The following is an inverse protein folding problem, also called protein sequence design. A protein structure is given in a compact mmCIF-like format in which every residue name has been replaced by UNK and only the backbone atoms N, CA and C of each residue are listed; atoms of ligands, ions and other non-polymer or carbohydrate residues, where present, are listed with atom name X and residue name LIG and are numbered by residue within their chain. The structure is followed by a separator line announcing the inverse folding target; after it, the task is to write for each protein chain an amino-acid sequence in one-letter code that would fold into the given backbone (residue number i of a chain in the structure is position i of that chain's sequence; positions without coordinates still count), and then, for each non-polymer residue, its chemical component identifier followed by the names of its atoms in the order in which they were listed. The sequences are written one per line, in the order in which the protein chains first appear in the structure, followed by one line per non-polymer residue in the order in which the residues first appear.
data_IF_464874209193
#
_entry.id   IF_464874209193
#
_cell.length_a   1.000
_cell.length_b   1.000
_cell.length_c   1.000
_cell.angle_alpha   90.00
_cell.angle_beta   90.00
_cell.angle_gamma   90.00
#
_symmetry.space_group_name_H-M   'P 1'
#
loop_
_entity.id
_entity.type
_entity.pdbx_description
1 polymer ?
#
# COMPACT_ATOMS: atom_id res chain seq x y z
N UNK A 1 11.30 -34.62 16.61
CA UNK A 1 10.22 -33.85 18.04
C UNK A 1 9.67 -32.78 16.91
N UNK A 2 8.11 -33.04 17.01
CA UNK A 2 7.16 -31.70 16.37
C UNK A 2 7.65 -30.49 17.35
N UNK A 3 7.15 -29.71 16.60
CA UNK A 3 7.46 -28.55 17.83
C UNK A 3 6.69 -27.77 18.06
N UNK A 4 6.83 -28.27 19.40
CA UNK A 4 5.48 -28.16 20.22
C UNK A 4 4.50 -26.62 20.38
N UNK A 5 3.85 -26.16 19.76
CA UNK A 5 3.36 -24.90 19.27
C UNK A 5 2.20 -24.64 20.36
N UNK A 6 2.94 -23.37 21.15
CA UNK A 6 1.83 -23.35 22.45
C UNK A 6 0.58 -22.53 21.76
N UNK A 7 -0.56 -23.18 22.10
CA UNK A 7 -1.98 -22.83 21.57
C UNK A 7 -3.03 -22.29 22.72
N UNK A 8 -3.23 -21.17 22.37
CA UNK A 8 -4.34 -20.30 23.07
C UNK A 8 -5.33 -20.62 22.06
N UNK A 9 -6.32 -21.36 22.16
CA UNK A 9 -7.42 -21.83 21.42
C UNK A 9 -8.62 -21.40 22.07
N UNK A 10 -9.27 -20.32 21.82
CA UNK A 10 -10.77 -20.02 21.83
C UNK A 10 -11.57 -19.97 20.60
N UNK A 11 -11.78 -20.77 19.83
CA UNK A 11 -12.16 -21.12 18.83
C UNK A 11 -13.83 -21.60 19.44
N UNK A 12 -14.66 -21.19 18.60
CA UNK A 12 -16.37 -21.09 18.85
C UNK A 12 -16.67 -21.00 20.02
N UNK A 13 -16.10 -20.17 20.88
CA UNK A 13 -16.52 -19.50 21.98
C UNK A 13 -17.72 -18.39 21.96
N UNK A 14 -18.12 -18.49 23.16
CA UNK A 14 -19.43 -17.44 22.89
C UNK A 14 -19.17 -15.83 24.26
N UNK A 15 -18.84 -14.74 23.94
CA UNK A 15 -18.36 -14.17 24.90
C UNK A 15 -19.43 -12.38 24.77
N UNK A 16 -20.39 -12.11 25.86
CA UNK A 16 -21.41 -11.33 26.12
C UNK A 16 -20.69 -9.78 26.26
N UNK A 17 -19.39 -9.55 26.65
CA UNK A 17 -18.75 -8.83 26.80
C UNK A 17 -17.87 -8.64 25.70
N UNK A 18 -16.66 -7.87 26.46
CA UNK A 18 -15.38 -7.79 25.70
C UNK A 18 -14.24 -8.82 26.54
N UNK A 19 -13.69 -9.21 24.95
CA UNK A 19 -12.29 -9.82 25.19
C UNK A 19 -10.96 -9.60 25.07
N UNK A 20 -10.63 -9.56 26.10
CA UNK A 20 -9.27 -8.83 26.45
C UNK A 20 -7.98 -9.87 26.99
N UNK A 21 -7.54 -10.43 26.26
CA UNK A 21 -6.09 -10.74 26.55
C UNK A 21 -4.84 -10.16 26.18
N UNK A 22 -4.22 -10.07 27.77
CA UNK A 22 -3.12 -9.20 27.87
C UNK A 22 -1.90 -9.83 27.97
N UNK A 23 -0.79 -9.97 27.65
CA UNK A 23 0.54 -10.31 28.15
C UNK A 23 0.84 -12.11 28.63
N UNK A 24 0.45 -12.40 27.25
CA UNK A 24 0.59 -13.79 26.87
C UNK A 24 1.32 -13.48 26.26
N UNK A 25 2.64 -14.89 26.91
CA UNK A 25 4.05 -14.92 26.18
C UNK A 25 4.39 -16.07 26.05
N UNK A 26 4.67 -16.49 24.79
CA UNK A 26 5.29 -18.27 25.14
C UNK A 26 6.98 -17.51 25.07
N UNK A 27 7.59 -18.35 26.08
CA UNK A 27 9.20 -18.07 26.41
C UNK A 27 9.76 -19.16 24.99
N UNK A 28 9.51 -20.25 24.54
CA UNK A 28 10.35 -20.93 23.89
C UNK A 28 9.24 -21.83 23.19
N UNK A 29 9.42 -20.75 21.90
CA UNK A 29 8.32 -21.84 20.89
C UNK A 29 7.29 -20.66 19.97
N UNK A 30 6.75 -21.16 18.87
CA UNK A 30 5.18 -20.78 18.60
C UNK A 30 4.61 -20.48 19.24
N UNK A 31 3.20 -19.27 19.64
CA UNK A 31 2.46 -18.88 20.13
C UNK A 31 1.43 -18.81 18.89
N UNK A 32 0.38 -19.35 18.84
CA UNK A 32 -1.24 -19.17 18.06
C UNK A 32 -2.35 -18.99 18.85
N UNK A 33 -3.02 -17.93 19.27
CA UNK A 33 -3.77 -16.95 19.44
C UNK A 33 -4.97 -17.40 18.64
N UNK A 34 -6.09 -18.65 19.11
CA UNK A 34 -7.09 -18.91 17.48
C UNK A 34 -8.93 -18.38 17.93
N UNK A 35 -9.00 -17.89 17.42
CA UNK A 35 -10.74 -17.03 17.91
C UNK A 35 -11.43 -17.73 16.66
N UNK A 36 -11.49 -18.66 15.76
CA UNK A 36 -12.08 -18.76 14.64
C UNK A 36 -13.77 -18.94 14.96
N UNK A 37 -14.37 -18.62 14.39
CA UNK A 37 -15.79 -18.60 14.61
C UNK A 37 -16.34 -18.11 15.73
N UNK A 38 -15.51 -17.68 16.91
CA UNK A 38 -16.05 -16.91 17.45
C UNK A 38 -17.00 -15.73 17.30
N UNK A 39 -17.99 -15.83 18.61
CA UNK A 39 -18.48 -14.62 18.61
C UNK A 39 -18.61 -13.94 20.04
N UNK A 40 -18.09 -12.59 19.67
CA UNK A 40 -17.82 -11.67 20.95
C UNK A 40 -18.41 -10.38 20.83
N UNK A 41 -19.75 -10.04 21.58
CA UNK A 41 -20.75 -8.86 21.74
C UNK A 41 -19.67 -7.60 21.65
N UNK A 42 -18.55 -7.22 22.54
CA UNK A 42 -18.36 -6.53 23.13
C UNK A 42 -16.87 -6.45 21.82
N UNK A 43 -15.90 -5.65 22.77
CA UNK A 43 -14.29 -5.61 22.08
C UNK A 43 -13.11 -6.76 21.83
N UNK A 44 -12.66 -6.67 20.82
CA UNK A 44 -11.68 -7.51 21.27
C UNK A 44 -9.98 -7.22 21.18
N UNK A 45 -9.59 -7.19 22.27
CA UNK A 45 -8.07 -6.93 22.56
C UNK A 45 -6.78 -7.68 22.52
N UNK A 46 -6.36 -7.54 22.15
CA UNK A 46 -4.71 -9.05 22.04
C UNK A 46 -3.53 -8.02 21.95
N UNK A 47 -3.34 -8.40 23.12
CA UNK A 47 -1.65 -7.75 23.34
C UNK A 47 -0.99 -9.13 24.08
N UNK A 48 -0.38 -9.95 22.84
CA UNK A 48 0.14 -11.12 23.05
C UNK A 48 1.75 -10.73 22.22
N UNK A 49 2.94 -11.72 22.54
CA UNK A 49 3.95 -11.87 22.20
C UNK A 49 4.73 -13.32 22.10
N UNK A 50 5.69 -13.39 21.44
CA UNK A 50 6.45 -14.52 21.46
C UNK A 50 8.20 -14.32 20.85
N UNK A 51 8.62 -14.87 22.04
CA UNK A 51 10.21 -15.11 21.73
C UNK A 51 10.76 -15.30 20.15
N UNK A 52 9.70 -16.10 19.03
CA UNK A 52 9.66 -16.69 17.68
C UNK A 52 9.06 -16.31 17.18
N UNK A 53 7.87 -16.71 16.97
CA UNK A 53 6.59 -16.79 16.15
C UNK A 53 5.15 -16.33 16.74
N UNK A 54 4.01 -15.80 16.33
CA UNK A 54 3.30 -15.08 16.48
C UNK A 54 2.35 -15.31 15.52
N UNK A 55 1.20 -16.20 15.71
CA UNK A 55 0.22 -16.52 15.01
C UNK A 55 -1.59 -16.09 15.63
N UNK A 56 -1.66 -15.01 14.64
CA UNK A 56 -3.36 -14.94 15.14
C UNK A 56 -4.23 -15.11 14.14
N UNK A 57 -5.50 -16.00 14.53
CA UNK A 57 -6.38 -16.41 13.83
C UNK A 57 -7.62 -16.13 14.48
N UNK A 58 -8.20 -15.24 13.14
CA UNK A 58 -9.94 -14.59 13.71
C UNK A 58 -10.61 -15.24 12.80
N UNK A 59 -10.63 -16.14 11.87
CA UNK A 59 -11.28 -16.51 10.74
C UNK A 59 -13.17 -16.78 11.12
N UNK A 60 -13.61 -16.57 10.06
CA UNK A 60 -15.04 -16.47 10.29
C UNK A 60 -15.67 -15.93 11.76
N UNK A 61 -14.48 -14.96 12.58
CA UNK A 61 -15.21 -14.84 13.85
C UNK A 61 -16.30 -13.32 13.49
N UNK A 62 -16.82 -13.14 14.60
CA UNK A 62 -17.94 -11.85 14.69
C UNK A 62 -17.81 -10.95 16.43
N UNK A 63 -17.31 -9.52 15.98
CA UNK A 63 -16.68 -9.08 16.96
C UNK A 63 -17.97 -7.56 16.81
N UNK A 64 -18.53 -7.50 18.04
CA UNK A 64 -20.08 -6.40 17.88
C UNK A 64 -19.17 -5.42 18.25
N UNK A 65 -17.81 -4.83 18.51
CA UNK A 65 -17.34 -3.93 18.46
C UNK A 65 -15.87 -3.77 17.76
N UNK A 66 -14.73 -3.15 18.68
CA UNK A 66 -13.72 -2.79 17.65
C UNK A 66 -12.59 -4.48 17.91
N UNK A 67 -11.81 -4.20 17.19
CA UNK A 67 -10.76 -5.26 17.20
C UNK A 67 -9.31 -4.67 16.94
N UNK A 68 -8.60 -4.99 18.29
CA UNK A 68 -7.25 -4.52 18.39
C UNK A 68 -6.13 -5.70 18.66
N UNK A 69 -5.46 -5.64 17.40
CA UNK A 69 -3.65 -6.11 18.07
C UNK A 69 -2.96 -5.40 18.03
N UNK A 70 -2.11 -5.82 18.91
CA UNK A 70 -0.92 -5.15 19.19
C UNK A 70 0.00 -5.67 20.14
N UNK A 71 1.28 -5.32 19.63
CA UNK A 71 2.47 -6.32 20.65
C UNK A 71 2.75 -5.72 21.86
N UNK A 72 3.13 -6.20 22.82
CA UNK A 72 3.27 -5.70 24.37
C UNK A 72 4.74 -4.56 24.02
N UNK A 73 4.44 -3.59 24.74
CA UNK A 73 6.07 -2.57 24.55
C UNK A 73 6.37 -3.18 25.72
N UNK A 74 7.23 -3.70 26.08
CA UNK A 74 8.28 -4.24 27.37
C UNK A 74 9.60 -3.04 27.51
N UNK A 75 9.55 -2.31 28.09
CA UNK A 75 10.67 -0.79 28.59
C UNK A 75 11.38 -1.96 30.04
N UNK A 76 12.47 -1.49 29.28
CA UNK A 76 13.34 -1.92 31.52
C UNK A 76 12.89 -0.40 31.49
N UNK A 77 13.58 -0.21 33.07
CA UNK A 77 13.47 1.21 33.66
C UNK A 77 14.40 2.21 33.02
N UNK A 78 15.15 2.18 31.93
CA UNK A 78 15.99 2.87 31.38
C UNK A 78 15.45 2.89 30.30
N UNK A 79 14.33 2.77 29.56
CA UNK A 79 13.76 2.85 28.34
C UNK A 79 14.41 1.95 27.71
N UNK A 80 14.91 0.92 27.35
CA UNK A 80 15.17 0.11 26.36
C UNK A 80 14.57 -0.93 26.20
N UNK A 81 14.02 -1.37 25.06
CA UNK A 81 13.00 -2.16 24.85
C UNK A 81 13.37 -3.40 24.90
N UNK A 82 13.13 -3.97 26.29
CA UNK A 82 13.61 -5.63 26.39
C UNK A 82 13.48 -6.66 25.84
N UNK A 83 12.01 -6.80 24.94
CA UNK A 83 11.68 -7.83 24.33
C UNK A 83 10.82 -7.32 23.19
N UNK A 84 11.24 -7.75 22.03
CA UNK A 84 10.59 -7.52 20.93
C UNK A 84 9.61 -8.46 20.79
N UNK A 85 8.41 -9.04 20.95
CA UNK A 85 7.43 -9.81 20.72
C UNK A 85 7.12 -9.72 18.85
N UNK A 86 6.73 -11.11 18.31
CA UNK A 86 7.42 -11.22 16.60
C UNK A 86 5.89 -11.88 16.44
N UNK A 87 4.60 -10.75 16.00
CA UNK A 87 3.35 -11.53 15.14
C UNK A 87 3.92 -11.33 13.56
N UNK A 88 3.86 -12.68 13.25
CA UNK A 88 4.36 -13.32 12.18
C UNK A 88 3.08 -13.53 10.70
N UNK A 89 1.84 -13.68 11.52
CA UNK A 89 0.98 -13.82 10.57
C UNK A 89 -0.51 -13.28 11.39
N UNK A 90 -0.90 -12.96 10.85
CA UNK A 90 -2.74 -12.82 11.14
C UNK A 90 -3.49 -13.11 9.87
N UNK A 91 -4.22 -13.77 10.30
CA UNK A 91 -5.37 -14.51 9.24
C UNK A 91 -6.77 -14.06 9.81
N UNK A 92 -7.36 -13.53 9.08
CA UNK A 92 -8.91 -12.93 9.46
C UNK A 92 -9.60 -13.00 8.47
N UNK A 93 -9.63 -13.89 7.94
CA UNK A 93 -10.66 -14.18 6.34
C UNK A 93 -12.26 -14.57 6.73
N UNK A 94 -12.86 -13.57 5.86
CA UNK A 94 -14.37 -13.74 6.63
C UNK A 94 -14.98 -13.15 8.24
N UNK A 95 -14.08 -12.23 8.57
CA UNK A 95 -14.06 -11.26 9.59
C UNK A 95 -15.29 -10.50 9.64
N UNK A 96 -16.02 -10.40 10.93
CA UNK A 96 -17.00 -8.70 11.00
C UNK A 96 -16.63 -8.51 11.80
N UNK A 97 -16.15 -7.18 12.22
CA UNK A 97 -16.51 -6.14 13.18
C UNK A 97 -17.28 -5.08 12.83
N UNK A 98 -17.96 -5.02 13.93
CA UNK A 98 -18.81 -3.77 14.01
C UNK A 98 -18.29 -2.43 14.20
N UNK A 99 -16.89 -2.15 14.62
CA UNK A 99 -16.33 -0.91 15.05
C UNK A 99 -15.32 -1.00 13.85
N UNK A 100 -14.03 -0.52 14.46
CA UNK A 100 -12.69 -0.39 14.03
C UNK A 100 -11.73 -1.61 13.75
N UNK A 101 -10.79 -1.75 12.89
CA UNK A 101 -9.86 -2.76 12.92
C UNK A 101 -8.14 -1.93 13.01
N UNK A 102 -7.73 -2.41 14.19
CA UNK A 102 -6.49 -1.45 14.69
C UNK A 102 -5.59 -2.69 14.74
N UNK A 103 -4.35 -2.76 14.11
CA UNK A 103 -3.00 -3.74 14.29
C UNK A 103 -1.50 -2.81 14.09
N UNK A 104 -1.64 -2.81 15.50
CA UNK A 104 -0.20 -2.56 15.49
C UNK A 104 0.56 -3.48 15.50
N UNK A 105 1.94 -3.74 14.96
CA UNK A 105 2.69 -4.08 14.66
C UNK A 105 4.01 -4.12 14.98
N UNK A 106 5.54 -4.56 15.21
CA UNK A 106 6.62 -3.60 15.55
C UNK A 106 7.54 -3.48 14.10
N UNK A 107 8.16 -2.56 14.31
CA UNK A 107 8.59 -1.88 12.96
C UNK A 107 9.77 -2.82 12.15
N UNK A 108 10.31 -3.81 12.99
CA UNK A 108 11.13 -5.22 12.51
C UNK A 108 11.32 -6.43 12.19
N UNK A 109 10.07 -6.22 12.06
CA UNK A 109 9.02 -7.74 11.86
C UNK A 109 8.39 -7.23 10.26
N UNK A 110 8.08 -8.92 9.96
CA UNK A 110 7.01 -8.72 8.83
C UNK A 110 6.48 -9.63 8.52
N UNK A 111 5.09 -9.11 9.10
CA UNK A 111 3.52 -9.78 9.22
C UNK A 111 3.02 -9.80 7.86
N UNK A 112 2.22 -10.84 7.74
CA UNK A 112 1.48 -11.14 7.05
C UNK A 112 0.29 -10.78 7.07
N UNK A 113 -0.66 -9.92 7.01
CA UNK A 113 -1.95 -9.97 7.29
C UNK A 113 -3.03 -10.89 5.65
N UNK A 114 -3.60 -11.26 6.12
CA UNK A 114 -4.82 -11.50 5.65
C UNK A 114 -6.37 -11.68 6.21
N UNK A 115 -7.39 -10.53 5.45
CA UNK A 115 -8.30 -10.04 5.39
C UNK A 115 -9.07 -10.69 4.41
N UNK A 116 -9.46 -11.38 3.96
CA UNK A 116 -10.22 -11.87 2.48
C UNK A 116 -11.95 -11.94 3.10
N UNK A 117 -12.43 -11.64 2.20
CA UNK A 117 -14.22 -11.44 2.48
C UNK A 117 -14.72 -10.86 4.02
N UNK A 118 -13.51 -10.04 4.41
CA UNK A 118 -13.86 -9.26 5.74
C UNK A 118 -14.80 -8.23 5.93
N UNK A 119 -15.29 -8.16 6.40
CA UNK A 119 -16.86 -7.01 6.66
C UNK A 119 -16.15 -6.38 7.98
N UNK A 120 -16.00 -4.60 7.55
CA UNK A 120 -15.53 -3.88 9.09
C UNK A 120 -16.05 -2.56 8.86
N UNK A 121 -17.02 -2.24 9.86
CA UNK A 121 -17.91 -1.24 9.85
C UNK A 121 -17.29 0.25 10.03
N UNK A 122 -16.54 -0.25 10.91
CA UNK A 122 -15.35 1.17 10.90
C UNK A 122 -14.19 1.02 10.16
N UNK A 123 -13.12 2.05 10.27
CA UNK A 123 -11.96 1.88 9.96
C UNK A 123 -10.94 1.16 9.96
N UNK A 124 -9.67 0.72 8.95
CA UNK A 124 -9.07 -0.40 9.20
C UNK A 124 -7.65 0.89 9.21
N UNK A 125 -7.14 0.47 10.33
CA UNK A 125 -5.65 1.02 10.52
C UNK A 125 -4.71 -0.23 10.95
N UNK A 126 -3.43 -0.19 10.20
CA UNK A 126 -2.44 -1.03 10.18
C UNK A 126 -1.12 -0.09 10.59
N UNK A 127 -0.42 -0.25 10.97
CA UNK A 127 0.45 -0.14 11.12
C UNK A 127 1.61 -0.62 12.11
N UNK A 128 2.50 -0.78 11.59
CA UNK A 128 4.11 -1.38 11.41
C UNK A 128 4.43 -1.91 9.80
N UNK A 129 5.64 -3.07 10.25
CA UNK A 129 6.10 -3.61 8.90
C UNK A 129 5.13 -4.65 8.45
N UNK A 130 4.64 -4.53 7.37
CA UNK A 130 3.89 -5.61 6.56
C UNK A 130 4.46 -6.27 5.37
N UNK A 131 5.05 -7.64 5.74
CA UNK A 131 5.48 -7.83 4.14
C UNK A 131 4.24 -8.20 3.23
N UNK A 132 3.24 -8.61 3.15
CA UNK A 132 1.83 -8.73 2.72
C UNK A 132 0.27 -8.41 3.58
N UNK A 133 -0.43 -7.53 2.88
CA UNK A 133 -1.56 -7.27 3.39
C UNK A 133 -2.54 -7.34 2.08
N UNK A 134 -3.34 -8.60 2.51
CA UNK A 134 -4.21 -9.12 0.98
C UNK A 134 -5.86 -8.27 2.27
N UNK A 135 -6.03 -7.65 1.31
CA UNK A 135 -7.69 -7.04 1.80
C UNK A 135 -8.76 -7.51 0.86
N UNK A 136 -8.16 -8.54 0.02
CA UNK A 136 -9.41 -8.60 -1.53
C UNK A 136 -11.03 -9.22 -1.54
N UNK A 137 -11.77 -9.03 -2.29
CA UNK A 137 -13.03 -8.81 -1.65
C UNK A 137 -13.89 -8.24 -0.12
N UNK A 138 -12.94 -7.65 0.11
CA UNK A 138 -13.30 -6.93 1.81
C UNK A 138 -14.29 -5.46 1.16
N UNK A 139 -15.76 -5.85 2.70
CA UNK A 139 -15.96 -4.63 2.60
C UNK A 139 -15.80 -3.53 4.20
N UNK A 140 -14.75 -2.60 3.91
CA UNK A 140 -14.46 -1.57 4.58
C UNK A 140 -15.37 -0.26 4.91
N UNK A 141 -16.40 0.03 5.98
CA UNK A 141 -16.96 0.84 5.86
C UNK A 141 -16.23 2.72 5.91
N UNK A 142 -15.28 2.37 6.36
CA UNK A 142 -14.72 3.65 7.06
C UNK A 142 -13.21 3.63 6.17
N UNK A 143 -12.16 4.94 6.37
CA UNK A 143 -11.33 4.84 5.89
C UNK A 143 -10.04 3.52 6.13
N UNK A 144 -9.06 3.26 5.15
CA UNK A 144 -7.66 2.56 5.47
C UNK A 144 -7.04 2.76 5.04
N UNK A 145 -5.55 2.84 6.52
CA UNK A 145 -4.57 3.58 6.81
C UNK A 145 -3.67 2.22 6.98
N UNK A 146 -2.61 1.95 6.06
CA UNK A 146 -1.69 0.90 5.80
C UNK A 146 -0.50 2.36 5.57
N UNK A 147 0.21 2.26 6.83
CA UNK A 147 1.05 3.18 7.05
C UNK A 147 2.07 3.02 8.09
N UNK A 148 3.15 3.91 8.34
CA UNK A 148 4.02 3.77 9.63
C UNK A 148 4.97 2.57 9.50
N UNK A 149 5.72 2.13 8.02
CA UNK A 149 6.44 1.46 7.67
C UNK A 149 7.46 1.27 8.10
N UNK A 150 8.16 1.55 9.52
CA UNK A 150 9.36 2.04 9.71
C UNK A 150 10.49 0.61 9.60
N UNK A 151 11.39 1.17 8.77
CA UNK A 151 12.75 -0.02 8.49
C UNK A 151 13.43 0.17 9.91
N UNK A 152 13.83 -1.49 10.22
CA UNK A 152 15.21 -1.64 11.11
C UNK A 152 16.42 -1.56 10.45
N UNK A 153 16.63 -1.04 10.28
CA UNK A 153 18.45 -0.17 9.39
C UNK A 153 18.89 -1.38 8.65
N UNK A 154 18.86 -2.44 8.55
CA UNK A 154 19.82 -3.64 8.67
C UNK A 154 19.76 -4.96 7.54
N UNK A 155 18.41 -4.97 6.90
CA UNK A 155 18.18 -5.63 5.99
C UNK A 155 17.49 -5.25 4.71
N UNK A 156 18.10 -5.90 3.46
CA UNK A 156 17.70 -6.02 2.06
C UNK A 156 16.02 -6.44 2.20
N UNK A 157 14.58 -5.84 3.10
CA UNK A 157 13.54 -5.82 2.99
C UNK A 157 12.76 -6.18 1.80
N UNK A 158 11.86 -7.22 1.14
CA UNK A 158 11.04 -7.23 0.28
C UNK A 158 10.06 -6.22 0.27
N UNK A 159 9.59 -6.12 -1.17
CA UNK A 159 8.27 -4.86 -1.37
C UNK A 159 7.57 -5.68 -0.44
N UNK A 160 6.69 -4.49 -0.03
CA UNK A 160 5.39 -4.62 0.73
C UNK A 160 4.36 -4.82 -0.38
N UNK A 161 3.56 -5.84 -0.40
CA UNK A 161 2.44 -6.04 -1.34
C UNK A 161 1.15 -5.24 -0.21
N UNK A 162 0.34 -4.83 -1.06
CA UNK A 162 -1.31 -4.49 -0.94
C UNK A 162 -2.25 -4.89 -1.55
N UNK A 163 -3.03 -5.42 -1.32
CA UNK A 163 -4.49 -6.34 -2.14
C UNK A 163 -5.07 -5.68 -1.04
N UNK A 164 -6.34 -5.02 -2.30
CA UNK A 164 -7.64 -4.64 -2.05
C UNK A 164 -8.54 -5.06 -3.01
N UNK A 165 -8.23 -5.76 -3.86
CA UNK A 165 -8.69 -6.12 -5.26
C UNK A 165 -10.46 -6.79 -4.80
N UNK A 166 -10.99 -5.94 -5.82
CA UNK A 166 -12.09 -6.18 -5.62
C UNK A 166 -13.20 -6.09 -4.01
N UNK A 167 -12.52 -5.34 -3.80
CA UNK A 167 -12.81 -4.70 -2.15
C UNK A 167 -13.68 -3.43 -2.00
N UNK A 168 -14.30 -3.18 -1.37
CA UNK A 168 -15.31 -2.01 -1.41
C UNK A 168 -14.56 -1.08 -0.14
N UNK A 169 -14.08 0.38 -0.02
CA UNK A 169 -13.77 0.80 0.94
C UNK A 169 -14.49 2.14 1.00
N UNK A 170 -15.25 2.20 2.08
CA UNK A 170 -16.47 3.46 2.03
C UNK A 170 -16.08 5.14 2.41
N UNK A 171 -14.54 5.02 2.60
CA UNK A 171 -14.02 6.34 2.54
C UNK A 171 -12.65 6.17 1.95
N UNK A 172 -11.58 7.04 2.35
CA UNK A 172 -10.35 6.83 1.52
C UNK A 172 -9.32 6.04 1.94
N UNK A 173 -8.64 5.50 0.96
CA UNK A 173 -7.74 4.48 1.34
C UNK A 173 -6.19 5.35 0.86
N UNK A 174 -5.39 5.39 2.16
CA UNK A 174 -4.04 5.69 2.00
C UNK A 174 -2.95 4.39 2.72
N UNK A 175 -1.64 4.56 1.69
CA UNK A 175 -0.96 3.59 1.94
C UNK A 175 0.22 4.33 1.98
N UNK A 176 1.15 4.50 3.11
CA UNK A 176 2.35 5.30 3.42
C UNK A 176 3.43 4.24 3.68
N UNK A 177 4.89 4.11 3.18
CA UNK A 177 5.70 3.61 3.66
C UNK A 177 6.99 5.05 4.06
N UNK A 178 7.22 4.47 4.97
CA UNK A 178 8.59 5.35 5.52
C UNK A 178 9.64 4.28 4.94
N UNK A 179 10.57 5.43 4.75
CA UNK A 179 11.93 4.30 3.97
C UNK A 179 12.04 4.01 2.84
N UNK A 180 13.25 3.10 2.29
CA UNK A 180 13.49 2.80 1.39
C UNK A 180 12.82 1.37 0.75
N UNK A 181 11.72 1.10 1.05
CA UNK A 181 10.68 -0.11 0.73
C UNK A 181 10.03 -0.11 -0.35
N UNK A 182 10.29 -0.72 -1.53
CA UNK A 182 9.18 -1.27 -2.55
C UNK A 182 7.77 -1.06 -2.24
N UNK A 183 7.07 -0.61 -2.62
CA UNK A 183 5.42 -1.29 -2.17
C UNK A 183 4.87 -1.59 -4.04
N UNK A 184 4.05 -2.71 -3.90
CA UNK A 184 3.12 -3.23 -4.75
C UNK A 184 1.97 -3.01 -4.35
N UNK A 185 0.82 -2.47 -5.37
CA UNK A 185 -0.55 -1.74 -4.39
C UNK A 185 -1.53 -2.35 -5.64
N UNK A 186 -2.30 -3.27 -5.78
CA UNK A 186 -3.36 -3.95 -6.38
C UNK A 186 -4.64 -3.15 -5.88
N UNK A 187 -5.38 -2.71 -6.84
CA UNK A 187 -6.86 -2.08 -6.73
C UNK A 187 -7.40 -2.42 -7.68
N UNK A 188 -7.39 -3.91 -8.38
CA UNK A 188 -8.24 -4.18 -9.49
C UNK A 188 -9.77 -4.58 -9.27
N UNK A 189 -10.71 -3.61 -9.98
CA UNK A 189 -12.41 -3.65 -9.53
C UNK A 189 -12.61 -3.21 -8.55
N UNK A 190 -11.82 -2.71 -7.60
CA UNK A 190 -11.66 -1.73 -6.15
C UNK A 190 -12.95 -0.41 -6.44
N UNK A 191 -13.27 -0.64 -5.50
CA UNK A 191 -14.35 0.63 -5.08
C UNK A 191 -14.04 1.47 -4.24
N UNK A 192 -13.38 2.57 -4.06
CA UNK A 192 -12.98 3.78 -2.79
C UNK A 192 -13.73 4.51 -2.96
N UNK A 193 -14.83 4.96 -1.95
CA UNK A 193 -15.85 6.17 -2.21
C UNK A 193 -14.59 7.54 -1.88
N UNK A 194 -13.65 7.43 -1.16
CA UNK A 194 -12.67 8.81 -1.01
C UNK A 194 -11.92 8.70 -2.30
N UNK A 195 -10.83 9.70 -1.35
CA UNK A 195 -9.46 9.60 -1.99
C UNK A 195 -8.54 8.12 -1.66
N UNK A 196 -7.80 7.91 -3.16
CA UNK A 196 -6.84 7.25 -2.31
C UNK A 196 -5.57 8.03 -2.90
N UNK A 197 -4.48 7.93 -1.65
CA UNK A 197 -2.84 8.17 -1.70
C UNK A 197 -2.18 7.20 -1.04
N UNK A 198 -1.05 7.01 -2.61
CA UNK A 198 0.18 6.57 -1.90
C UNK A 198 1.20 6.89 -2.04
N UNK A 199 1.94 6.72 -0.92
CA UNK A 199 3.02 7.62 -0.71
C UNK A 199 4.51 6.73 -0.21
N UNK A 200 5.35 7.04 -0.99
CA UNK A 200 6.58 6.46 -0.74
C UNK A 200 7.66 5.93 -2.16
N UNK A 201 8.48 5.02 -1.71
CA UNK A 201 8.90 4.22 -3.10
C UNK A 201 8.18 3.05 -3.58
N UNK A 202 7.96 3.26 -4.59
CA UNK A 202 6.87 2.12 -5.46
C UNK A 202 8.02 1.47 -6.57
N UNK A 203 8.02 0.07 -5.71
CA UNK A 203 9.01 -0.74 -6.52
C UNK A 203 8.51 -1.97 -6.72
N UNK A 204 8.59 -2.68 -7.82
CA UNK A 204 7.91 -3.86 -8.15
C UNK A 204 8.54 -5.45 -7.81
N UNK A 205 8.12 -6.31 -6.50
CA UNK A 205 8.80 -7.15 -6.44
C UNK A 205 9.20 -8.14 -7.29
N UNK A 206 8.09 -8.04 -8.72
CA UNK A 206 8.30 -8.86 -9.63
C UNK A 206 8.57 -7.72 -10.84
N UNK A 207 9.34 -7.40 -10.98
CA UNK A 207 9.79 -6.60 -12.32
C UNK A 207 8.54 -6.02 -13.21
N UNK A 208 7.49 -5.66 -13.07
CA UNK A 208 6.46 -5.17 -14.00
C UNK A 208 5.62 -4.00 -13.74
N UNK A 209 4.85 -3.90 -12.87
CA UNK A 209 3.63 -3.41 -12.48
C UNK A 209 3.91 -2.78 -10.58
N UNK A 210 3.88 -1.58 -10.18
CA UNK A 210 3.67 -0.74 -9.00
C UNK A 210 2.45 -0.64 -8.51
N UNK A 211 2.00 -0.29 -9.11
CA UNK A 211 0.44 -0.16 -8.91
C UNK A 211 -0.75 -0.49 -9.98
N UNK A 212 -1.35 -1.38 -9.73
CA UNK A 212 -2.96 -1.45 -10.69
C UNK A 212 -3.78 -1.53 -10.40
N UNK A 213 -4.61 -0.19 -10.88
CA UNK A 213 -5.97 0.25 -10.44
C UNK A 213 -6.73 -0.49 -11.51
N UNK A 214 -6.36 -0.97 -12.77
CA UNK A 214 -7.37 -1.48 -13.59
C UNK A 214 -9.22 -1.44 -13.03
N UNK A 215 -9.94 -1.10 -13.89
CA UNK A 215 -11.47 -0.78 -13.57
C UNK A 215 -12.13 -0.63 -12.05
N UNK A 216 -10.65 -0.08 -11.62
CA UNK A 216 -11.09 0.58 -10.41
C UNK A 216 -12.20 1.89 -10.43
N UNK A 217 -12.84 1.96 -9.06
CA UNK A 217 -13.64 3.36 -8.76
C UNK A 217 -13.41 3.88 -7.90
N UNK A 218 -12.34 5.14 -8.02
CA UNK A 218 -12.46 6.19 -6.99
C UNK A 218 -12.75 7.64 -6.92
N UNK A 219 -14.05 7.94 -6.14
CA UNK A 219 -14.89 8.91 -5.84
C UNK A 219 -14.35 9.80 -5.52
N UNK A 220 -12.81 10.02 -5.37
CA UNK A 220 -12.41 10.83 -4.91
C UNK A 220 -11.02 10.97 -6.15
N UNK A 221 -9.92 11.85 -5.79
CA UNK A 221 -8.77 11.95 -6.10
C UNK A 221 -7.54 10.95 -5.66
N UNK A 222 -7.02 10.41 -7.15
CA UNK A 222 -5.87 9.17 -6.47
C UNK A 222 -4.36 10.17 -6.98
N UNK A 223 -3.86 9.87 -6.29
CA UNK A 223 -2.65 10.31 -5.97
C UNK A 223 -1.53 9.75 -5.39
N UNK A 224 -0.33 9.72 -6.76
CA UNK A 224 0.53 8.86 -6.57
C UNK A 224 2.24 9.36 -6.22
N UNK A 225 3.02 9.23 -5.24
CA UNK A 225 3.93 9.99 -5.05
C UNK A 225 5.42 9.08 -5.64
N UNK A 226 5.63 8.93 -6.37
CA UNK A 226 7.11 8.18 -7.06
C UNK A 226 8.08 8.78 -6.59
N UNK A 227 8.75 8.57 -5.18
CA UNK A 227 9.78 8.76 -5.16
C UNK A 227 11.04 8.06 -5.67
N UNK A 228 12.07 8.84 -5.53
CA UNK A 228 13.35 8.58 -6.54
C UNK A 228 14.15 7.24 -5.49
N UNK A 229 14.48 6.16 -6.38
CA UNK A 229 15.21 5.11 -5.64
C UNK A 229 16.40 4.99 -6.22
N UNK A 230 17.45 5.47 -5.42
CA UNK A 230 18.84 4.50 -6.01
C UNK A 230 18.73 2.77 -5.67
N UNK A 231 18.25 2.68 -6.71
CA UNK A 231 18.91 1.24 -7.23
C UNK A 231 19.41 1.04 -8.56
N UNK A 232 20.47 0.67 -8.04
CA UNK A 232 21.16 -0.41 -9.48
C UNK A 232 20.83 -1.29 -10.35
N UNK A 233 20.40 -0.61 -11.95
CA UNK A 233 20.47 -1.13 -12.50
C UNK A 233 19.71 -2.59 -13.08
N UNK A 234 18.50 -2.57 -12.48
CA UNK A 234 17.35 -3.75 -13.17
C UNK A 234 16.70 -3.11 -13.70
N UNK A 235 16.64 -3.55 -15.12
CA UNK A 235 16.22 -3.41 -16.58
C UNK A 235 14.83 -2.97 -16.47
N UNK A 236 14.26 -3.24 -15.69
CA UNK A 236 12.43 -3.38 -15.36
C UNK A 236 11.63 -1.99 -15.15
N UNK A 237 11.07 -1.99 -15.79
CA UNK A 237 10.24 -0.42 -15.84
C UNK A 237 8.73 -0.33 -14.32
N UNK A 238 8.88 0.40 -13.70
CA UNK A 238 7.64 0.58 -12.74
C UNK A 238 6.72 0.67 -13.62
N UNK A 239 5.61 0.28 -13.59
CA UNK A 239 4.09 0.01 -14.31
C UNK A 239 2.93 0.60 -13.37
N UNK A 240 2.58 1.96 -13.74
CA UNK A 240 1.56 1.93 -13.00
C UNK A 240 0.09 1.75 -14.32
N UNK A 241 -0.87 1.03 -14.19
CA UNK A 241 -2.10 0.44 -14.63
C UNK A 241 -3.13 0.95 -14.55
N UNK A 242 -3.65 1.58 -14.92
CA UNK A 242 -5.39 2.39 -14.68
C UNK A 242 -5.71 2.24 -15.78
N UNK A 243 -6.48 1.05 -16.26
CA UNK A 243 -6.86 0.44 -17.16
C UNK A 243 -8.42 0.71 -17.57
N UNK A 244 -9.35 1.35 -17.86
CA UNK A 244 -10.76 0.97 -17.57
C UNK A 244 -10.80 1.94 -16.33
N UNK A 245 -10.22 2.70 -15.65
CA UNK A 245 -10.11 3.18 -13.98
C UNK A 245 -11.07 4.33 -14.28
N UNK A 246 -11.87 4.64 -13.02
CA UNK A 246 -12.84 5.54 -13.25
C UNK A 246 -12.13 6.53 -11.41
N UNK A 247 -11.79 7.80 -11.96
CA UNK A 247 -11.42 7.96 -11.12
C UNK A 247 -12.26 9.84 -10.38
N UNK A 248 -13.25 9.58 -9.71
CA UNK A 248 -14.14 11.30 -9.61
C UNK A 248 -13.49 12.44 -9.70
N UNK A 249 -12.49 12.44 -8.98
CA UNK A 249 -11.64 13.83 -9.20
C UNK A 249 -10.16 13.96 -9.90
N UNK A 250 -9.23 14.06 -9.29
CA UNK A 250 -7.86 14.53 -10.08
C UNK A 250 -7.02 13.40 -9.96
N UNK A 251 -6.02 12.94 -10.86
CA UNK A 251 -5.01 11.84 -10.48
C UNK A 251 -3.78 13.11 -10.99
N UNK A 252 -2.88 12.65 -9.96
CA UNK A 252 -1.36 13.13 -9.80
C UNK A 252 -0.57 12.18 -9.76
N UNK A 253 0.72 12.16 -10.72
CA UNK A 253 1.28 11.02 -10.54
C UNK A 253 2.77 12.23 -10.63
N UNK A 254 3.61 12.03 -9.73
CA UNK A 254 5.06 12.27 -9.14
C UNK A 254 5.37 12.53 -7.76
N UNK A 255 6.66 13.12 -7.68
CA UNK A 255 7.62 13.21 -6.29
C UNK A 255 6.37 14.58 -5.84
N UNK A 256 5.55 14.15 -4.82
CA UNK A 256 4.63 15.21 -4.31
C UNK A 256 5.72 15.62 -2.48
N UNK A 257 6.63 14.73 -2.22
CA UNK A 257 7.46 14.91 -0.90
C UNK A 257 9.07 15.36 -1.06
N UNK A 258 9.14 16.42 -1.68
CA UNK A 258 10.77 16.65 -2.06
C UNK A 258 11.39 17.67 -0.67
N UNK A 259 10.66 17.07 0.45
CA UNK A 259 10.88 16.92 1.70
C UNK A 259 12.30 16.37 2.01
N UNK A 260 12.77 16.21 1.73
CA UNK A 260 13.98 15.71 2.15
C UNK A 260 14.81 16.43 3.35
N UNK A 261 14.80 16.92 4.70
CA UNK A 261 15.06 17.47 5.31
C UNK A 261 16.59 17.66 5.49
N UNK A 262 17.40 16.57 5.25
CA UNK A 262 18.93 16.14 5.23
C UNK A 262 19.79 16.56 4.12
N UNK A 263 19.22 17.75 3.17
CA UNK A 263 20.11 18.09 2.31
C UNK A 263 21.07 17.51 1.12
N UNK A 264 20.73 16.36 1.15
CA UNK A 264 21.90 15.54 0.30
C UNK A 264 21.30 15.61 -1.13
N UNK A 265 21.39 16.37 -2.17
CA UNK A 265 21.12 16.96 -3.54
C UNK A 265 21.67 15.70 -4.11
N UNK A 266 21.84 14.52 -3.84
CA UNK A 266 22.15 13.53 -4.82
C UNK A 266 21.21 12.47 -5.02
N UNK A 267 20.06 12.84 -5.91
CA UNK A 267 19.52 12.27 -7.07
C UNK A 267 19.77 11.04 -8.39
N UNK A 268 20.42 10.08 -8.13
CA UNK A 268 20.94 9.29 -9.11
C UNK A 268 19.75 8.97 -10.21
N UNK A 269 20.06 9.05 -11.21
CA UNK A 269 19.32 9.78 -12.43
C UNK A 269 18.16 8.90 -13.04
N UNK A 270 18.27 7.44 -12.67
CA UNK A 270 17.15 6.40 -13.31
C UNK A 270 15.52 5.88 -12.95
N UNK A 271 14.96 7.00 -12.95
CA UNK A 271 13.80 7.04 -12.35
C UNK A 271 12.47 6.55 -13.76
N UNK A 272 12.76 5.36 -14.45
CA UNK A 272 12.03 5.10 -15.58
C UNK A 272 10.40 4.57 -14.76
N UNK A 273 9.59 4.79 -15.41
CA UNK A 273 8.16 4.05 -15.14
C UNK A 273 6.92 4.69 -16.40
N UNK A 274 5.74 3.39 -16.69
CA UNK A 274 5.27 3.26 -17.59
C UNK A 274 3.86 3.55 -16.79
N UNK A 275 3.37 4.65 -17.78
CA UNK A 275 1.90 4.58 -17.69
C UNK A 275 0.66 3.97 -18.72
N UNK A 276 -0.21 3.24 -18.45
CA UNK A 276 -0.69 2.56 -19.04
C UNK A 276 -2.46 2.69 -18.45
N UNK A 277 -2.92 3.79 -19.17
CA UNK A 277 -4.45 3.82 -18.69
C UNK A 277 -5.36 4.49 -19.86
N UNK A 278 -5.42 3.12 -20.41
CA UNK A 278 -6.59 3.28 -21.42
C UNK A 278 -7.57 3.12 -21.31
N UNK A 279 -8.57 4.56 -21.85
CA UNK A 279 -10.22 4.67 -21.44
C UNK A 279 -9.89 4.92 -20.41
N UNK A 280 -9.23 5.55 -19.48
CA UNK A 280 -9.28 6.19 -17.94
C UNK A 280 -10.46 7.39 -18.26
N UNK A 281 -11.22 7.30 -17.33
CA UNK A 281 -11.98 8.41 -17.10
C UNK A 281 -11.42 9.28 -15.40
N UNK A 282 -11.53 10.11 -15.67
CA UNK A 282 -11.26 11.48 -14.65
C UNK A 282 -12.36 12.59 -14.16
N UNK A 283 -12.77 12.58 -13.45
CA UNK A 283 -13.38 14.21 -13.35
C UNK A 283 -12.66 15.74 -13.72
N UNK A 284 -11.51 15.23 -13.13
CA UNK A 284 -10.87 16.36 -12.64
C UNK A 284 -9.82 16.18 -14.00
N UNK A 285 -8.10 17.04 -13.36
CA UNK A 285 -7.26 17.17 -13.91
C UNK A 285 -6.36 16.01 -14.20
N UNK A 286 -5.66 15.78 -14.81
CA UNK A 286 -4.52 14.72 -14.51
C UNK A 286 -2.77 15.26 -14.85
N UNK A 287 -2.50 14.89 -13.77
CA UNK A 287 -1.34 15.58 -13.49
C UNK A 287 -0.03 14.85 -13.69
N UNK A 288 1.04 14.42 -14.47
CA UNK A 288 2.18 14.13 -14.29
C UNK A 288 3.63 15.22 -13.90
N UNK A 289 4.40 14.95 -13.23
CA UNK A 289 4.93 15.80 -12.87
C UNK A 289 6.26 15.61 -12.19
N UNK A 290 7.30 16.01 -12.23
CA UNK A 290 8.82 15.92 -12.13
C UNK A 290 8.33 16.71 -11.24
N UNK A 291 9.39 17.10 -9.47
CA UNK A 291 9.50 18.25 -9.03
C UNK A 291 10.67 19.16 -9.05
N UNK A 292 10.20 20.30 -9.19
CA UNK A 292 11.27 21.46 -9.90
C UNK A 292 11.92 22.02 -8.90
N UNK A 293 10.78 22.24 -7.70
CA UNK A 293 10.91 23.48 -6.75
C UNK A 293 12.66 23.29 -5.90
N UNK A 294 13.70 22.59 -6.45
CA UNK A 294 14.93 22.53 -5.92
C UNK A 294 15.85 23.51 -6.55
N UNK A 295 15.67 24.21 -7.59
CA UNK A 295 16.26 25.66 -8.33
C UNK A 295 17.51 25.19 -8.91
N UNK A 296 18.04 24.20 -8.91
CA UNK A 296 19.06 23.41 -9.95
C UNK A 296 18.72 22.73 -11.00
N UNK A 297 19.16 23.67 -12.60
CA UNK A 297 18.67 23.04 -13.48
C UNK A 297 19.36 21.67 -13.62
N UNK A 298 19.33 20.79 -12.33
CA UNK A 298 19.47 19.26 -12.51
C UNK A 298 18.68 18.51 -13.11
N UNK A 299 20.07 17.87 -14.43
CA UNK A 299 19.61 17.27 -15.17
C UNK A 299 18.83 15.59 -14.79
N UNK A 300 18.08 15.98 -13.79
CA UNK A 300 16.93 14.66 -13.09
C UNK A 300 15.45 14.86 -13.52
N UNK A 301 15.42 14.91 -14.68
CA UNK A 301 13.31 14.14 -15.14
C UNK A 301 13.03 13.22 -14.51
N UNK A 302 12.14 12.96 -14.42
CA UNK A 302 11.76 11.53 -14.08
C UNK A 302 11.21 10.87 -15.75
N UNK A 303 11.94 10.26 -15.92
CA UNK A 303 11.96 9.15 -16.92
C UNK A 303 10.80 8.04 -17.51
N UNK A 304 10.01 8.74 -18.20
CA UNK A 304 8.85 7.93 -18.55
C UNK A 304 8.70 7.28 -20.03
N UNK A 305 8.60 5.73 -19.62
CA UNK A 305 9.20 5.06 -20.82
C UNK A 305 8.29 5.07 -21.82
N UNK A 306 6.51 5.07 -21.27
CA UNK A 306 5.11 4.94 -21.96
C UNK A 306 4.30 5.53 -21.15
N UNK A 307 3.39 6.43 -21.78
CA UNK A 307 2.20 7.57 -21.56
C UNK A 307 1.25 6.56 -22.53
N UNK A 308 0.25 6.16 -22.35
CA UNK A 308 -0.67 5.02 -22.73
C UNK A 308 -1.85 5.79 -22.57
N UNK A 309 -2.86 6.86 -23.14
CA UNK A 309 -3.83 7.14 -22.84
C UNK A 309 -4.93 7.41 -23.90
N UNK A 310 -4.73 5.90 -24.40
CA UNK A 310 -5.62 5.76 -25.74
C UNK A 310 -7.51 5.80 -25.46
N UNK A 311 -8.46 6.63 -25.82
CA UNK A 311 -9.64 6.61 -25.58
C UNK A 311 -9.96 7.20 -24.05
N UNK A 312 -8.92 7.91 -23.18
CA UNK A 312 -9.11 8.49 -22.14
C UNK A 312 -10.10 9.28 -22.17
N UNK A 313 -10.98 9.66 -21.02
CA UNK A 313 -11.47 11.04 -20.87
C UNK A 313 -11.40 11.80 -19.38
N UNK A 314 -10.86 12.81 -20.18
CA UNK A 314 -10.29 13.49 -18.60
C UNK A 314 -11.46 14.78 -18.63
N UNK A 315 -11.71 14.93 -17.30
CA UNK A 315 -12.92 16.27 -17.03
C UNK A 315 -12.35 17.42 -16.95
N UNK A 316 -10.88 17.85 -16.62
CA UNK A 316 -9.93 18.27 -16.43
C UNK A 316 -8.62 18.60 -17.77
N UNK A 317 -7.80 19.36 -17.51
CA UNK A 317 -6.60 19.74 -17.82
C UNK A 317 -5.40 18.11 -17.79
N UNK A 318 -4.68 18.04 -18.81
CA UNK A 318 -3.90 17.31 -19.12
C UNK A 318 -2.62 18.11 -18.98
N UNK A 319 -2.03 17.54 -17.88
CA UNK A 319 -0.23 18.59 -17.63
C UNK A 319 0.96 17.56 -17.29
N UNK A 320 1.01 17.89 -18.09
CA UNK A 320 2.80 16.64 -18.47
C UNK A 320 3.89 18.10 -17.99
N UNK A 321 4.57 17.70 -17.18
CA UNK A 321 5.89 18.91 -16.49
C UNK A 321 6.86 18.08 -16.43
N UNK A 322 8.47 18.48 -17.11
CA UNK A 322 9.37 17.99 -17.24
C UNK A 322 9.54 16.58 -17.03
N UNK A 323 9.55 16.23 -17.63
CA UNK A 323 9.07 14.84 -17.93
C UNK A 323 10.53 14.33 -19.29
N UNK A 324 10.96 12.94 -19.18
CA UNK A 324 11.90 12.63 -20.11
C UNK A 324 11.33 11.77 -20.90
N UNK A 325 10.40 11.64 -21.92
CA UNK A 325 10.12 10.25 -22.66
C UNK A 325 11.69 9.42 -23.12
N UNK A 326 11.89 8.26 -23.31
CA UNK A 326 12.87 7.82 -23.15
C UNK A 326 12.13 6.35 -24.22
N UNK A 327 12.65 6.20 -25.12
CA UNK A 327 11.99 5.46 -26.12
C UNK A 327 13.22 3.74 -25.75
N UNK A 328 12.56 2.95 -25.84
CA UNK A 328 13.09 1.40 -25.17
C UNK A 328 12.99 0.52 -26.51
N UNK A 329 13.71 0.26 -27.17
CA UNK A 329 13.92 -0.68 -28.38
C UNK A 329 13.33 -2.08 -28.53
N UNK A 330 12.89 -2.01 -27.17
CA UNK A 330 13.21 -3.79 -27.01
C UNK A 330 11.63 -4.13 -26.15
N UNK A 331 10.73 -3.10 -26.28
CA UNK A 331 9.32 -3.49 -25.54
C UNK A 331 8.12 -3.81 -27.11
N UNK A 332 7.12 -4.76 -26.99
CA UNK A 332 6.36 -5.08 -28.15
C UNK A 332 5.05 -4.26 -28.07
N UNK A 333 4.52 -3.50 -27.30
CA UNK A 333 3.32 -2.58 -27.27
C UNK A 333 3.84 -1.48 -28.09
N UNK A 334 3.88 -1.73 -29.58
CA UNK A 334 4.08 -0.39 -30.76
C UNK A 334 5.22 0.44 -30.07
N UNK A 335 5.58 1.31 -30.73
CA UNK A 335 6.80 2.08 -31.61
C UNK A 335 6.50 3.42 -31.06
N UNK A 336 5.48 3.60 -30.35
CA UNK A 336 4.98 5.21 -29.96
C UNK A 336 5.44 4.96 -28.28
N UNK A 337 5.81 6.08 -27.45
CA UNK A 337 6.28 6.07 -25.96
C UNK A 337 5.14 6.76 -25.84
N UNK A 338 4.44 7.91 -26.46
CA UNK A 338 2.87 8.34 -25.91
C UNK A 338 2.26 8.26 -27.01
N UNK A 339 0.92 7.48 -26.63
CA UNK A 339 0.00 7.43 -27.30
C UNK A 339 -1.50 7.89 -26.26
N UNK A 340 -2.16 8.74 -27.61
CA UNK A 340 -3.28 9.87 -26.94
C UNK A 340 -4.50 9.57 -27.79
N UNK A 341 -4.65 8.07 -28.73
CA UNK A 341 -5.51 7.96 -29.93
C UNK A 341 -6.82 8.27 -29.01
N UNK A 342 -7.47 9.13 -29.59
CA UNK A 342 -9.06 9.29 -28.97
C UNK A 342 -9.21 9.71 -27.79
N UNK A 343 -8.44 10.40 -27.33
CA UNK A 343 -8.31 11.11 -25.94
C UNK A 343 -8.98 12.33 -25.56
N UNK A 344 -10.08 13.10 -24.68
CA UNK A 344 -10.22 13.89 -24.75
C UNK A 344 -9.98 14.69 -23.59
N UNK A 345 -9.75 15.66 -23.56
CA UNK A 345 -9.09 16.65 -22.10
C UNK A 345 -9.51 17.97 -22.32
N UNK A 346 -9.76 18.99 -21.40
CA UNK A 346 -9.96 20.25 -21.45
C UNK A 346 -8.94 21.00 -22.77
N UNK A 347 -7.42 20.99 -21.59
CA UNK A 347 -6.40 21.30 -22.50
C UNK A 347 -5.08 20.03 -22.34
N UNK A 348 -4.41 20.12 -23.54
CA UNK A 348 -2.91 19.33 -22.83
C UNK A 348 -2.17 20.15 -23.04
N UNK A 349 -1.03 20.39 -22.11
CA UNK A 349 0.12 20.85 -21.79
C UNK A 349 1.29 19.64 -21.56
N UNK A 350 2.52 20.18 -22.29
CA UNK A 350 3.72 19.23 -22.16
C UNK A 350 4.73 20.25 -22.17
N UNK A 351 4.92 20.33 -20.89
CA UNK A 351 5.45 21.47 -20.64
C UNK A 351 7.56 21.02 -19.81
N UNK A 352 8.45 21.45 -20.39
CA UNK A 352 9.91 20.94 -20.16
C UNK A 352 9.80 19.58 -20.50
N UNK A 353 9.49 18.87 -21.66
CA UNK A 353 9.19 17.43 -21.74
C UNK A 353 10.64 17.67 -22.86
N UNK A 354 11.21 16.78 -22.60
CA UNK A 354 11.96 16.31 -23.51
C UNK A 354 12.10 14.64 -23.98
N UNK A 355 12.35 14.60 -25.65
CA UNK A 355 11.76 13.08 -25.93
C UNK A 355 13.45 12.58 -26.37
N UNK A 356 14.39 11.57 -25.54
CA UNK A 356 15.31 10.75 -26.57
C UNK A 356 14.66 9.55 -27.48
N UNK A 357 15.32 9.98 -28.60
CA UNK A 357 14.87 9.29 -29.47
C UNK A 357 16.20 8.49 -29.97
N UNK A 358 16.52 7.65 -28.94
CA UNK A 358 17.76 6.50 -29.64
C UNK A 358 18.57 6.30 -30.41
#
# INVERSE_FOLDING_TARGET
PEDARQQFDLSSISVQGELQIESCFAINGDLAVRLDRSQIAGDVSLVAASTQTMHVILNDARVGGNVRISEPQTHNRDGEILQQGFIHQIQASNLRADGDLTINVPANIRTALVLLHARIEGAARLYGVFQYVSAAYSKINGAVQVGNLTQAEASPLPAVFVDFSEGVIGASLFVETKGEQPITVHLYSANVSGNVRLFGQLKGANADATVFANSAHIGGSLEIDVAPIRTLATERGRRIELIHAVIDGALSIGPQSALRSDGSNTLAADHCFEVLAWGLRTGGDVAIRSDHRLGAPSRENVELRVLALDGARIGGDLDVRYVRFTSLSRWSYGTSTVSMRHAHAGAAQFVHCTVDIG
#
